data_IF_180312340614
#
_entry.id   IF_180312340614
#
_cell.length_a   1.000
_cell.length_b   1.000
_cell.length_c   1.000
_cell.angle_alpha   90.00
_cell.angle_beta   90.00
_cell.angle_gamma   90.00
#
_symmetry.space_group_name_H-M   'P 1'
#
loop_
_entity.id
_entity.type
_entity.pdbx_description
1 polymer ?
#
# COMPACT_ATOMS: atom_id res chain seq x y z
N UNK A 1 -39.33 13.55 0.82
CA UNK A 1 -38.37 13.91 1.91
C UNK A 1 -37.46 13.12 2.11
N UNK A 2 -37.04 12.05 1.31
CA UNK A 2 -35.79 11.16 1.05
C UNK A 2 -34.46 11.77 0.45
N UNK A 3 -35.09 12.47 -0.82
CA UNK A 3 -34.05 13.22 -2.24
C UNK A 3 -33.48 14.36 -1.44
N UNK A 4 -34.12 14.85 -0.19
CA UNK A 4 -33.31 16.29 -0.71
C UNK A 4 -32.23 16.20 0.80
N UNK A 5 -31.51 15.14 1.52
CA UNK A 5 -30.43 15.04 2.01
C UNK A 5 -29.77 13.92 1.56
N UNK A 6 -29.91 13.44 0.20
CA UNK A 6 -29.47 12.38 -0.46
C UNK A 6 -28.37 12.69 -1.11
N UNK A 7 -28.52 13.80 -1.96
CA UNK A 7 -27.56 14.78 -2.30
C UNK A 7 -26.70 15.01 -1.83
N UNK A 8 -26.85 16.11 -1.11
CA UNK A 8 -25.58 16.61 -0.49
C UNK A 8 -24.58 15.92 0.24
N UNK A 9 -25.47 14.65 0.29
CA UNK A 9 -24.53 13.39 0.88
C UNK A 9 -23.33 12.60 0.45
N UNK A 10 -23.90 12.60 -1.34
CA UNK A 10 -23.85 11.88 -2.39
C UNK A 10 -22.53 13.00 -2.87
N UNK A 11 -22.75 14.15 -3.00
CA UNK A 11 -21.43 15.10 -3.18
C UNK A 11 -20.22 15.17 -2.31
N UNK A 12 -20.66 15.05 -1.79
CA UNK A 12 -19.17 14.88 -0.11
C UNK A 12 -18.66 13.71 -0.18
N UNK A 13 -19.48 12.18 -0.19
CA UNK A 13 -18.71 10.82 -0.34
C UNK A 13 -17.76 11.22 -1.79
N UNK A 14 -18.22 11.42 -2.53
CA UNK A 14 -17.71 11.22 -4.01
C UNK A 14 -16.32 12.95 -3.49
N UNK A 15 -16.25 13.34 -3.33
CA UNK A 15 -15.16 14.73 -3.28
C UNK A 15 -14.08 14.04 -2.17
N UNK A 16 -15.01 13.48 -1.21
CA UNK A 16 -13.92 12.35 -0.16
C UNK A 16 -13.19 11.64 -0.93
N UNK A 17 -14.04 10.84 -1.88
CA UNK A 17 -13.41 9.26 -2.23
C UNK A 17 -12.43 10.42 -3.51
N UNK A 18 -12.57 11.05 -4.52
CA UNK A 18 -11.74 11.36 -5.42
C UNK A 18 -10.63 12.21 -4.88
N UNK A 19 -10.79 12.97 -3.37
CA UNK A 19 -9.63 13.43 -2.88
C UNK A 19 -8.76 12.90 -2.23
N UNK A 20 -9.10 11.50 -2.13
CA UNK A 20 -8.50 10.64 -1.18
C UNK A 20 -7.33 9.89 -2.20
N UNK A 21 -8.23 9.52 -3.38
CA UNK A 21 -7.76 8.96 -4.26
C UNK A 21 -6.32 9.82 -4.99
N UNK A 22 -6.62 11.16 -4.97
CA UNK A 22 -5.33 12.01 -5.62
C UNK A 22 -4.05 12.08 -4.37
N UNK A 23 -4.70 11.77 -3.25
CA UNK A 23 -3.57 12.07 -2.37
C UNK A 23 -3.29 11.22 -2.27
N UNK A 24 -3.27 9.68 -2.34
CA UNK A 24 -2.96 8.55 -2.38
C UNK A 24 -1.89 8.06 -3.52
N UNK A 25 -2.43 8.84 -4.63
CA UNK A 25 -1.43 8.10 -6.17
C UNK A 25 -0.18 8.95 -5.88
N UNK A 26 -0.24 10.32 -5.25
CA UNK A 26 1.14 11.49 -4.87
C UNK A 26 1.34 10.83 -4.05
N UNK A 27 0.86 10.52 -2.51
CA UNK A 27 2.10 10.15 -1.45
C UNK A 27 2.63 8.90 -2.20
N UNK A 28 2.24 8.19 -2.95
CA UNK A 28 3.02 6.72 -3.24
C UNK A 28 3.85 6.98 -4.02
N UNK A 29 3.53 7.97 -5.02
CA UNK A 29 4.44 8.41 -5.73
C UNK A 29 5.78 9.21 -5.03
N UNK A 30 5.47 9.82 -4.12
CA UNK A 30 6.79 10.69 -3.02
C UNK A 30 7.47 9.67 -2.28
N UNK A 31 6.78 8.52 -1.52
CA UNK A 31 7.32 7.57 -1.11
C UNK A 31 8.14 6.72 -1.58
N UNK A 32 8.07 6.49 -2.89
CA UNK A 32 8.69 5.83 -4.24
C UNK A 32 10.21 6.29 -4.15
N UNK A 33 9.84 8.36 -4.34
CA UNK A 33 10.73 9.00 -4.69
C UNK A 33 11.85 8.98 -3.63
N UNK A 34 11.23 8.77 -2.17
CA UNK A 34 11.77 8.84 -0.74
C UNK A 34 12.53 7.20 -0.63
N UNK A 35 12.60 6.99 -0.99
CA UNK A 35 12.92 5.33 -1.36
C UNK A 35 14.31 5.35 -1.54
N UNK A 36 13.84 5.95 -2.90
CA UNK A 36 15.09 5.93 -4.36
C UNK A 36 15.75 6.71 -3.77
N UNK A 37 15.63 8.04 -3.19
CA UNK A 37 16.25 8.68 -2.58
C UNK A 37 17.58 8.41 -1.58
N UNK A 38 16.77 7.78 -0.46
CA UNK A 38 18.08 7.09 0.44
C UNK A 38 18.57 5.77 -0.32
N UNK A 39 18.22 5.56 -1.73
CA UNK A 39 19.33 3.94 -2.10
C UNK A 39 20.30 4.70 -2.76
N UNK A 40 20.18 5.94 -3.27
CA UNK A 40 21.31 6.72 -4.47
C UNK A 40 21.40 7.94 -3.36
N UNK A 41 21.21 7.89 -2.19
CA UNK A 41 22.17 9.16 -1.99
C UNK A 41 23.64 9.19 -1.69
N UNK A 42 23.88 7.91 -1.86
CA UNK A 42 25.62 7.67 -1.59
C UNK A 42 26.25 7.51 -2.90
N UNK A 43 25.37 7.67 -4.47
CA UNK A 43 26.32 7.92 -5.43
C UNK A 43 26.75 9.08 -5.72
N UNK A 44 26.72 10.19 -4.90
CA UNK A 44 26.72 11.40 -5.17
C UNK A 44 26.87 12.58 -3.72
N UNK A 45 27.12 11.89 -3.02
CA UNK A 45 27.23 12.13 -1.44
C UNK A 45 28.82 12.38 -1.49
N UNK A 46 29.68 11.43 -2.17
CA UNK A 46 31.00 11.46 -2.17
C UNK A 46 32.27 12.66 -2.72
N UNK A 47 31.12 13.46 -2.84
CA UNK A 47 31.76 14.97 -3.21
C UNK A 47 31.59 16.26 -2.30
N UNK A 48 29.87 16.01 -1.71
CA UNK A 48 29.72 17.10 -0.62
C UNK A 48 29.77 16.54 0.69
N UNK A 49 30.58 16.71 1.83
CA UNK A 49 30.41 17.49 3.22
C UNK A 49 31.71 16.70 3.40
N UNK A 50 32.83 16.96 3.83
CA UNK A 50 33.42 17.12 4.76
C UNK A 50 33.75 18.30 4.74
N UNK A 51 32.88 19.06 5.70
CA UNK A 51 32.93 20.32 6.38
C UNK A 51 31.81 20.20 7.52
N UNK A 52 31.46 19.26 8.58
CA UNK A 52 30.66 19.84 9.85
C UNK A 52 31.30 19.52 11.28
N UNK A 53 31.49 20.59 11.81
CA UNK A 53 32.73 20.76 13.58
C UNK A 53 32.00 19.94 14.09
N UNK A 54 32.61 19.31 14.79
CA UNK A 54 32.99 18.20 15.76
C UNK A 54 32.40 18.67 17.17
N UNK A 55 31.56 19.87 17.52
CA UNK A 55 31.62 20.48 18.81
C UNK A 55 29.98 20.74 19.17
N UNK A 56 28.96 19.99 18.62
CA UNK A 56 27.63 19.68 19.43
C UNK A 56 27.58 18.51 19.67
N UNK A 57 26.95 18.11 20.79
CA UNK A 57 26.32 16.65 21.68
C UNK A 57 25.91 16.01 19.91
N UNK A 58 26.67 14.83 20.16
CA UNK A 58 26.16 14.18 18.57
C UNK A 58 24.83 13.40 18.40
N UNK A 59 23.73 14.27 18.05
CA UNK A 59 22.39 14.28 17.81
C UNK A 59 22.05 12.71 17.13
N UNK A 60 22.88 11.99 16.50
CA UNK A 60 22.56 10.73 16.33
C UNK A 60 21.20 10.37 16.87
N UNK A 61 21.40 9.70 18.48
CA UNK A 61 20.70 9.14 19.39
C UNK A 61 19.39 10.01 18.88
N UNK A 62 19.11 11.21 19.55
CA UNK A 62 18.27 11.99 19.10
C UNK A 62 17.00 12.00 17.96
N UNK A 63 18.08 11.66 16.91
CA UNK A 63 17.16 12.01 15.05
C UNK A 63 17.09 10.43 15.24
N UNK A 64 17.81 8.92 15.72
CA UNK A 64 17.44 8.13 15.47
C UNK A 64 16.20 7.58 16.63
N UNK A 65 15.70 8.19 17.81
CA UNK A 65 14.90 8.20 18.15
C UNK A 65 13.45 8.54 18.15
N UNK A 66 13.67 9.79 16.82
CA UNK A 66 12.42 10.46 16.36
C UNK A 66 12.27 9.77 15.11
N UNK A 67 13.01 9.31 14.31
CA UNK A 67 12.34 8.09 13.02
C UNK A 67 11.78 6.88 13.31
N UNK A 68 12.36 6.40 15.22
CA UNK A 68 11.60 5.47 15.66
C UNK A 68 10.14 5.62 15.59
N UNK A 69 9.98 6.89 16.38
CA UNK A 69 8.86 7.53 17.03
C UNK A 69 7.81 7.52 15.39
N UNK A 70 7.92 8.16 14.28
CA UNK A 70 7.49 8.45 13.69
C UNK A 70 7.16 6.70 12.99
N UNK A 71 7.85 5.95 12.62
CA UNK A 71 7.40 4.44 12.35
C UNK A 71 6.36 4.17 12.81
N UNK A 72 7.16 4.21 14.82
CA UNK A 72 5.95 3.74 15.30
C UNK A 72 4.28 4.43 15.14
N UNK A 73 4.64 5.57 15.09
CA UNK A 73 3.18 6.96 15.09
C UNK A 73 2.82 5.89 13.78
N UNK A 74 3.53 5.83 12.34
CA UNK A 74 2.52 5.28 11.39
C UNK A 74 2.11 3.69 11.36
N UNK A 75 2.85 2.96 12.17
CA UNK A 75 2.32 1.68 12.22
C UNK A 75 1.05 1.71 13.30
N UNK A 76 1.01 2.42 14.63
CA UNK A 76 0.22 2.31 15.26
C UNK A 76 -1.19 2.96 14.87
N UNK A 77 -1.06 3.82 14.10
CA UNK A 77 -2.34 4.61 13.38
C UNK A 77 -2.77 3.60 12.03
N UNK A 78 -1.91 3.20 11.96
CA UNK A 78 -2.57 2.55 10.37
C UNK A 78 -3.01 1.16 11.01
N UNK A 79 -2.56 1.06 12.65
CA UNK A 79 -3.39 -0.43 13.14
C UNK A 79 -4.21 -0.03 13.73
N UNK A 80 -4.96 1.12 14.49
CA UNK A 80 -5.64 1.55 14.94
C UNK A 80 -6.69 1.55 13.95
N UNK A 81 -6.90 2.19 12.83
CA UNK A 81 -8.16 2.64 12.38
C UNK A 81 -8.54 1.06 11.76
N UNK A 82 -7.65 0.18 11.90
CA UNK A 82 -8.51 -1.23 11.10
C UNK A 82 -9.25 -1.76 12.44
N UNK A 83 -8.88 -1.13 13.77
CA UNK A 83 -9.73 -2.11 14.83
C UNK A 83 -11.37 -1.67 14.82
N UNK A 84 -12.19 -2.45 15.40
CA UNK A 84 -13.54 -2.47 15.46
C UNK A 84 -13.80 -1.48 16.48
N UNK A 85 -13.34 -0.71 16.98
CA UNK A 85 -14.00 0.90 17.63
C UNK A 85 -13.77 2.39 17.27
N UNK A 86 -13.00 1.83 16.08
CA UNK A 86 -12.82 3.37 15.00
C UNK A 86 -13.34 2.63 13.72
N UNK A 87 -14.00 1.65 13.32
CA UNK A 87 -15.17 1.35 12.44
C UNK A 87 -16.66 1.44 13.06
N UNK A 88 -16.92 1.44 14.54
CA UNK A 88 -18.04 1.51 15.01
C UNK A 88 -18.34 2.97 15.52
N UNK A 89 -17.13 3.59 15.40
CA UNK A 89 -17.04 5.35 15.91
C UNK A 89 -17.36 5.57 14.34
N UNK A 90 -16.77 5.49 13.16
CA UNK A 90 -17.52 5.96 11.38
C UNK A 90 -18.76 5.63 11.11
N UNK A 91 -19.18 4.16 11.61
CA UNK A 91 -20.89 3.64 11.69
C UNK A 91 -21.40 5.18 12.23
N UNK A 92 -21.15 4.94 13.74
CA UNK A 92 -22.12 5.94 15.25
C UNK A 92 -22.17 7.48 13.89
N UNK A 93 -21.42 8.13 13.22
CA UNK A 93 -21.14 9.10 12.51
C UNK A 93 -22.03 9.12 11.10
N UNK A 94 -22.33 8.33 10.75
CA UNK A 94 -22.98 7.90 9.40
C UNK A 94 -21.74 8.27 8.05
N UNK A 95 -20.67 7.66 8.49
CA UNK A 95 -19.66 8.21 7.36
C UNK A 95 -19.50 6.82 6.74
N UNK A 96 -20.01 5.35 7.02
CA UNK A 96 -19.39 3.83 6.72
C UNK A 96 -19.24 3.72 5.07
N UNK A 97 -19.56 4.29 4.57
CA UNK A 97 -19.49 4.22 3.08
C UNK A 97 -18.35 5.28 2.61
N UNK A 98 -17.64 5.93 3.34
CA UNK A 98 -16.60 6.75 3.28
C UNK A 98 -15.27 6.34 4.12
N UNK A 99 -15.33 5.44 5.10
CA UNK A 99 -14.63 4.63 5.76
C UNK A 99 -13.49 4.54 5.40
N UNK A 100 -13.18 3.49 4.16
CA UNK A 100 -12.22 3.21 3.16
C UNK A 100 -10.78 4.71 3.10
N UNK A 101 -12.09 5.80 2.27
CA UNK A 101 -11.11 6.89 1.76
C UNK A 101 -10.66 7.57 2.94
N UNK A 102 -11.50 7.11 4.28
CA UNK A 102 -10.99 7.93 5.22
C UNK A 102 -9.76 7.48 5.85
N UNK A 103 -9.88 5.90 6.11
CA UNK A 103 -8.69 5.08 6.25
C UNK A 103 -7.36 5.33 5.39
N UNK A 104 -7.47 5.32 3.88
CA UNK A 104 -6.44 5.65 3.53
C UNK A 104 -5.86 7.42 3.62
N UNK A 105 -6.81 8.28 3.53
CA UNK A 105 -6.13 9.57 3.74
C UNK A 105 -5.60 9.93 5.13
N UNK A 106 -6.22 9.57 6.21
CA UNK A 106 -4.97 9.20 7.42
C UNK A 106 -3.95 8.58 7.65
N UNK A 107 -3.75 7.06 6.61
CA UNK A 107 -2.10 6.94 6.35
C UNK A 107 -1.84 7.58 5.40
N UNK A 108 -2.34 7.95 4.39
CA UNK A 108 -1.22 9.21 3.88
C UNK A 108 -0.47 10.45 4.68
N UNK A 109 -1.50 10.60 5.30
CA UNK A 109 -1.04 11.89 6.31
C UNK A 109 -0.11 11.08 6.89
N UNK A 110 -0.29 10.27 7.79
CA UNK A 110 0.86 9.78 8.61
C UNK A 110 2.09 9.12 7.78
N UNK A 111 1.90 8.75 6.74
CA UNK A 111 3.21 8.16 5.49
C UNK A 111 3.49 9.80 5.33
N UNK A 112 2.92 10.67 5.01
CA UNK A 112 3.72 12.32 4.21
C UNK A 112 4.32 12.79 5.59
N UNK A 113 3.95 12.40 7.15
CA UNK A 113 4.68 12.86 8.27
C UNK A 113 5.91 12.33 8.64
N UNK A 114 5.88 11.00 8.32
CA UNK A 114 7.31 10.25 8.37
C UNK A 114 8.20 10.63 6.99
N UNK A 115 7.71 10.77 6.16
CA UNK A 115 8.72 11.39 4.71
C UNK A 115 9.20 12.99 5.19
N UNK A 116 8.21 13.17 6.06
CA UNK A 116 8.91 14.77 5.78
C UNK A 116 9.89 15.26 7.38
N UNK A 117 9.20 14.71 8.15
CA UNK A 117 10.30 14.47 9.28
C UNK A 117 11.12 13.48 9.60
N UNK A 118 11.54 12.72 8.51
CA UNK A 118 12.43 11.68 8.65
C UNK A 118 13.94 12.77 8.23
N UNK A 119 14.72 11.95 9.41
CA UNK A 119 16.03 12.60 9.55
C UNK A 119 17.16 12.15 9.15
N UNK A 120 17.62 12.25 8.25
CA UNK A 120 18.93 11.49 7.24
C UNK A 120 20.20 10.83 8.47
N UNK A 121 20.43 9.85 8.92
CA UNK A 121 21.41 9.65 9.55
C UNK A 121 22.49 9.72 8.77
N UNK A 122 23.52 10.54 8.02
CA UNK A 122 24.30 10.54 7.56
C UNK A 122 25.89 11.47 8.19
N UNK A 123 27.26 11.04 8.07
CA UNK A 123 27.52 10.35 7.04
C UNK A 123 28.11 8.76 7.61
N UNK A 124 27.94 8.69 9.14
CA UNK A 124 29.06 7.58 9.95
C UNK A 124 28.13 6.41 10.44
N UNK A 125 26.84 6.29 9.50
CA UNK A 125 25.58 5.61 9.62
C UNK A 125 25.80 4.07 8.28
N UNK A 126 26.77 4.43 7.48
CA UNK A 126 26.39 3.86 6.32
C UNK A 126 26.92 2.00 6.83
N UNK A 127 25.98 1.12 7.00
CA UNK A 127 26.27 -0.47 7.00
C UNK A 127 27.09 -1.11 6.29
N UNK A 128 26.57 -1.33 5.18
CA UNK A 128 27.33 -1.52 3.91
C UNK A 128 27.29 -1.15 2.83
N UNK A 129 28.34 -0.77 2.20
CA UNK A 129 28.31 -0.46 0.82
C UNK A 129 29.08 -1.58 0.19
N UNK A 130 28.21 -2.29 -1.29
CA UNK A 130 28.91 -3.03 -2.16
C UNK A 130 29.70 -2.69 -3.19
N UNK A 131 30.51 -3.25 -3.07
CA UNK A 131 31.55 -2.75 -3.84
C UNK A 131 31.07 -1.72 -5.41
N UNK A 132 31.19 -0.58 -5.88
CA UNK A 132 30.55 0.14 -6.83
C UNK A 132 31.14 -0.33 -8.45
N UNK A 133 32.42 -0.65 -8.10
CA UNK A 133 32.98 -0.60 -9.37
C UNK A 133 32.38 -1.97 -10.31
N UNK A 134 31.53 -2.95 -9.85
CA UNK A 134 30.64 -3.86 -9.96
C UNK A 134 29.38 -3.67 -10.28
N UNK A 135 29.58 -3.30 -11.84
CA UNK A 135 28.32 -3.09 -12.57
C UNK A 135 27.22 -3.97 -12.33
N UNK A 136 27.75 -5.37 -12.21
CA UNK A 136 26.88 -6.59 -12.28
C UNK A 136 25.78 -6.23 -11.35
N UNK A 137 26.42 -5.84 -9.72
CA UNK A 137 25.60 -5.87 -8.42
C UNK A 137 24.33 -4.87 -8.45
N UNK A 138 24.87 -3.62 -9.19
CA UNK A 138 23.79 -2.75 -9.87
C UNK A 138 22.57 -3.20 -10.10
N UNK A 139 22.91 -3.80 -11.32
CA UNK A 139 22.27 -4.48 -11.91
C UNK A 139 21.50 -5.58 -11.33
N UNK A 140 21.84 -6.71 -10.61
CA UNK A 140 20.62 -7.68 -9.86
C UNK A 140 19.90 -7.18 -9.31
N UNK A 141 20.51 -6.15 -8.20
CA UNK A 141 19.34 -5.43 -7.42
C UNK A 141 18.63 -4.25 -7.81
N UNK A 142 19.00 -3.53 -8.67
CA UNK A 142 18.20 -3.28 -9.56
C UNK A 142 16.94 -3.86 -10.17
N UNK A 143 17.28 -4.91 -10.98
CA UNK A 143 16.17 -5.77 -11.14
C UNK A 143 15.41 -6.05 -9.79
N UNK A 144 15.74 -6.67 -8.91
CA UNK A 144 15.13 -6.95 -8.00
C UNK A 144 14.09 -5.85 -7.42
N UNK A 145 14.90 -4.69 -7.09
CA UNK A 145 13.39 -3.34 -6.74
C UNK A 145 12.97 -3.39 -7.83
N UNK A 146 13.00 -3.34 -9.34
CA UNK A 146 12.15 -3.52 -10.16
C UNK A 146 10.82 -4.53 -9.83
N UNK A 147 11.29 -5.28 -9.44
CA UNK A 147 10.37 -6.93 -9.80
C UNK A 147 9.53 -6.59 -8.06
N UNK A 148 9.85 -6.00 -7.22
CA UNK A 148 9.45 -5.70 -5.96
C UNK A 148 8.46 -4.72 -6.54
N UNK A 149 8.56 -3.50 -7.33
CA UNK A 149 7.35 -2.69 -7.47
C UNK A 149 6.62 -2.99 -8.58
N UNK A 150 7.22 -4.22 -9.39
CA UNK A 150 5.62 -4.69 -10.28
C UNK A 150 5.46 -5.37 -9.56
N UNK A 151 5.76 -6.16 -8.63
CA UNK A 151 4.89 -6.57 -6.99
C UNK A 151 4.14 -5.87 -6.41
N UNK A 152 4.14 -5.06 -6.16
CA UNK A 152 3.22 -3.46 -5.09
C UNK A 152 2.21 -3.57 -5.88
N UNK A 153 2.52 -3.21 -7.78
CA UNK A 153 1.37 -2.68 -8.62
C UNK A 153 0.38 -3.74 -8.88
N UNK A 154 1.22 -5.13 -8.91
CA UNK A 154 0.20 -6.23 -9.34
C UNK A 154 -0.81 -6.43 -8.01
N UNK A 155 -0.15 -6.63 -7.08
CA UNK A 155 -1.16 -6.75 -5.37
C UNK A 155 -2.51 -5.84 -5.81
N UNK A 156 -1.79 -4.45 -5.72
CA UNK A 156 -2.87 -3.28 -5.71
C UNK A 156 -4.08 -3.92 -6.85
N UNK A 157 -3.85 -4.14 -8.15
CA UNK A 157 -4.65 -4.45 -9.05
C UNK A 157 -5.37 -5.58 -8.60
N UNK A 158 -4.63 -6.78 -8.43
CA UNK A 158 -5.29 -8.13 -7.65
C UNK A 158 -6.66 -7.37 -6.44
N UNK A 159 -6.30 -6.77 -5.69
CA UNK A 159 -7.30 -6.31 -4.42
C UNK A 159 -8.41 -5.47 -5.08
N UNK A 160 -8.22 -5.04 -6.23
CA UNK A 160 -9.27 -3.66 -6.75
C UNK A 160 -8.81 -2.64 -6.46
N UNK A 161 -7.65 -1.80 -6.86
CA UNK A 161 -7.52 -0.53 -6.51
C UNK A 161 -8.85 0.47 -6.24
N UNK A 162 -10.13 0.56 -6.68
CA UNK A 162 -11.46 1.24 -6.54
C UNK A 162 -11.76 0.74 -5.50
N UNK A 163 -11.67 -0.16 -4.98
CA UNK A 163 -12.30 -1.06 -3.80
C UNK A 163 -11.50 -0.26 -2.84
N UNK A 164 -10.08 -0.85 -2.67
CA UNK A 164 -9.07 -0.12 -1.91
C UNK A 164 -9.07 1.26 -1.51
N UNK A 165 -9.27 1.78 -2.55
CA UNK A 165 -8.95 3.32 -2.37
C UNK A 165 -10.70 4.34 -1.76
N UNK A 166 -11.97 3.21 -2.07
CA UNK A 166 -13.19 4.10 -1.36
C UNK A 166 -13.80 4.32 -2.33
N UNK A 167 -13.48 4.47 -3.79
CA UNK A 167 -14.12 4.57 -4.47
C UNK A 167 -15.34 3.83 -5.15
N UNK A 168 -15.01 2.18 -5.11
CA UNK A 168 -16.35 1.48 -5.40
C UNK A 168 -17.10 1.20 -4.37
N UNK A 169 -17.21 1.80 -2.97
CA UNK A 169 -18.20 1.92 -1.93
C UNK A 169 -18.81 2.81 -2.23
N UNK A 170 -18.45 4.10 -2.57
CA UNK A 170 -18.93 5.25 -3.00
C UNK A 170 -19.95 5.28 -3.84
N UNK A 171 -19.49 4.45 -5.02
CA UNK A 171 -20.05 4.12 -6.29
C UNK A 171 -21.54 3.15 -5.93
N UNK A 172 -21.53 2.24 -5.15
CA UNK A 172 -22.20 1.19 -5.19
C UNK A 172 -23.35 1.84 -3.85
N UNK A 173 -23.17 2.68 -3.04
CA UNK A 173 -23.94 3.59 -2.19
C UNK A 173 -24.74 4.85 -3.66
N UNK A 174 -24.05 5.25 -4.51
CA UNK A 174 -25.06 5.61 -5.67
C UNK A 174 -26.05 4.88 -6.25
N UNK A 175 -25.63 3.83 -6.39
CA UNK A 175 -26.62 2.52 -7.27
C UNK A 175 -27.57 2.40 -6.20
N UNK A 176 -27.43 2.30 -4.92
CA UNK A 176 -28.31 1.67 -3.73
C UNK A 176 -28.03 0.06 -3.66
N UNK A 177 -26.98 -0.15 -3.79
CA UNK A 177 -26.50 -1.40 -3.65
C UNK A 177 -25.89 -1.86 -2.41
N UNK A 178 -25.54 -2.95 -2.01
CA UNK A 178 -24.97 -3.88 -0.68
C UNK A 178 -23.22 -3.70 -0.60
N UNK A 179 -22.56 -3.22 0.36
CA UNK A 179 -21.60 -2.96 0.03
C UNK A 179 -20.55 -4.26 -0.33
N UNK A 180 -19.38 -3.91 -1.52
CA UNK A 180 -18.94 -4.27 -2.29
C UNK A 180 -18.05 -5.93 -1.66
N UNK A 181 -17.50 -5.59 -0.46
CA UNK A 181 -16.76 -6.59 0.29
C UNK A 181 -17.98 -8.04 0.62
N UNK A 182 -19.24 -7.29 1.52
CA UNK A 182 -20.55 -8.37 1.74
C UNK A 182 -20.77 -8.76 0.96
N UNK A 183 -20.78 -8.64 -0.32
CA UNK A 183 -21.39 -9.11 -1.59
C UNK A 183 -20.10 -10.60 -2.15
N UNK A 184 -19.06 -10.63 -1.81
CA UNK A 184 -17.93 -11.53 -1.56
C UNK A 184 -18.45 -12.94 -0.79
N UNK A 185 -17.73 -13.61 -1.26
CA UNK A 185 -17.69 -15.24 -0.66
C UNK A 185 -17.01 -15.18 0.47
N UNK A 186 -17.44 -15.91 1.81
CA UNK A 186 -17.10 -15.96 3.63
C UNK A 186 -15.29 -16.43 3.19
N UNK A 187 -15.46 -17.01 2.44
CA UNK A 187 -13.78 -17.71 1.81
C UNK A 187 -13.07 -16.69 1.34
N UNK A 188 -13.41 -15.89 1.18
CA UNK A 188 -12.86 -14.34 0.03
C UNK A 188 -12.95 -13.74 1.03
N UNK A 189 -13.54 -13.03 2.22
CA UNK A 189 -13.55 -12.03 2.97
C UNK A 189 -12.54 -12.58 3.98
N UNK A 190 -12.63 -13.67 4.55
CA UNK A 190 -11.78 -14.43 5.40
C UNK A 190 -10.46 -14.45 4.77
N UNK A 191 -9.70 -15.01 3.56
CA UNK A 191 -8.82 -14.50 3.17
C UNK A 191 -7.91 -13.15 3.15
N UNK A 192 -9.23 -12.18 2.91
CA UNK A 192 -8.46 -10.95 3.00
C UNK A 192 -8.41 -10.44 4.34
N UNK A 193 -9.22 -11.02 5.40
CA UNK A 193 -9.06 -10.39 6.58
C UNK A 193 -7.41 -11.16 7.25
N UNK A 194 -6.71 -12.53 6.89
CA UNK A 194 -6.21 -13.12 7.29
C UNK A 194 -4.82 -12.37 5.89
N UNK A 195 -4.48 -12.10 5.23
CA UNK A 195 -3.58 -11.55 4.17
C UNK A 195 -3.58 -10.03 4.53
N UNK A 196 -3.52 -9.61 5.80
CA UNK A 196 -3.41 -7.70 5.31
C UNK A 196 -2.77 -6.69 5.07
N UNK A 197 -1.41 -7.28 4.93
CA UNK A 197 -0.43 -6.37 4.38
C UNK A 197 0.41 -7.00 3.25
N UNK A 198 -0.40 -7.94 1.87
CA UNK A 198 -0.11 -7.81 0.53
C UNK A 198 0.73 -7.16 -0.15
N UNK A 199 0.67 -5.56 -0.43
CA UNK A 199 1.36 -4.49 -0.71
C UNK A 199 2.07 -4.60 -0.40
N UNK A 200 3.13 -4.92 1.15
CA UNK A 200 4.27 -4.68 2.28
C UNK A 200 5.37 -6.11 1.80
N UNK A 201 4.67 -6.84 1.06
CA UNK A 201 5.46 -8.15 0.76
C UNK A 201 6.59 -7.54 -0.49
N UNK A 202 5.90 -7.03 -1.41
CA UNK A 202 6.55 -6.21 -2.33
C UNK A 202 7.45 -5.08 -1.64
N UNK A 203 7.07 -4.47 -1.31
CA UNK A 203 8.17 -3.28 -0.19
C UNK A 203 9.06 -3.97 0.29
N UNK A 204 8.82 -4.77 0.75
CA UNK A 204 10.30 -5.49 1.60
C UNK A 204 11.18 -5.85 0.28
N UNK A 205 10.62 -6.24 -0.83
CA UNK A 205 11.76 -6.67 -1.43
C UNK A 205 12.64 -5.44 -2.00
N UNK A 206 11.46 -4.36 -2.12
CA UNK A 206 12.28 -2.93 -2.45
C UNK A 206 13.19 -2.54 -1.31
N UNK A 207 12.77 -1.90 -0.19
CA UNK A 207 13.41 -2.23 1.22
C UNK A 207 14.75 -2.53 1.41
N UNK A 208 15.24 -3.85 1.00
CA UNK A 208 16.17 -4.86 1.53
C UNK A 208 17.05 -5.15 -0.05
N UNK A 209 16.56 -4.65 -1.29
CA UNK A 209 17.30 -5.03 -2.07
C UNK A 209 18.39 -3.56 -2.75
N UNK A 210 19.64 -3.27 -2.14
CA UNK A 210 19.69 -2.43 -2.18
C UNK A 210 20.99 -2.54 -2.04
N UNK A 211 22.43 -1.61 -3.12
CA UNK A 211 23.51 -2.03 -2.64
C UNK A 211 23.96 -1.18 -1.79
N UNK A 212 23.86 -0.08 -1.05
CA UNK A 212 23.66 0.31 0.31
C UNK A 212 22.79 0.83 1.27
N UNK A 213 23.36 0.03 2.40
CA UNK A 213 22.16 -0.08 3.45
C UNK A 213 22.49 1.30 4.62
N UNK A 214 21.79 2.39 4.87
CA UNK A 214 21.93 2.83 5.62
C UNK A 214 21.04 2.54 6.93
N UNK A 215 21.76 3.24 8.38
CA UNK A 215 20.85 2.75 9.71
C UNK A 215 19.60 3.00 9.51
N UNK A 216 18.94 4.54 9.27
CA UNK A 216 17.83 4.90 8.90
C UNK A 216 17.01 4.09 8.30
N UNK A 217 17.34 3.46 6.80
CA UNK A 217 16.62 2.52 6.06
C UNK A 217 16.37 1.38 6.27
N UNK A 218 17.60 0.76 7.62
CA UNK A 218 17.53 -0.40 8.04
C UNK A 218 16.49 -0.73 8.97
N UNK A 219 16.45 0.34 9.77
CA UNK A 219 15.51 0.54 10.87
C UNK A 219 14.36 0.81 10.23
N UNK A 220 13.85 1.17 9.31
CA UNK A 220 12.53 1.68 8.32
C UNK A 220 12.27 -0.23 7.67
N UNK A 221 13.41 -0.90 7.35
CA UNK A 221 13.21 -2.03 6.86
C UNK A 221 12.59 -3.15 7.81
N UNK A 222 13.61 -3.38 8.49
CA UNK A 222 13.68 -4.01 9.63
C UNK A 222 11.81 -3.77 10.41
N UNK A 223 12.03 -2.97 10.94
CA UNK A 223 10.04 -2.04 11.17
C UNK A 223 9.03 -2.58 10.48
N UNK A 224 9.04 -2.35 9.50
CA UNK A 224 8.18 -2.69 8.30
C UNK A 224 8.25 -4.08 8.22
N UNK A 225 9.34 -4.68 7.99
CA UNK A 225 9.17 -6.60 7.94
C UNK A 225 8.24 -7.00 9.31
N UNK A 226 8.80 -6.55 10.29
CA UNK A 226 8.31 -7.19 11.43
C UNK A 226 6.79 -6.83 11.54
N UNK A 227 6.93 -5.77 11.46
CA UNK A 227 4.81 -5.43 11.17
C UNK A 227 4.57 -6.36 9.91
N UNK A 228 5.13 -6.56 8.98
CA UNK A 228 4.27 -7.35 8.14
C UNK A 228 4.14 -8.51 8.64
N UNK A 229 4.95 -9.30 9.61
CA UNK A 229 4.98 -10.47 9.89
C UNK A 229 4.26 -11.12 10.78
N UNK A 230 4.19 -9.57 11.48
CA UNK A 230 3.12 -9.66 12.88
C UNK A 230 1.68 -9.53 12.13
N UNK A 231 1.33 -8.83 11.06
CA UNK A 231 0.23 -8.53 10.45
C UNK A 231 -0.60 -9.48 9.73
N UNK A 232 -0.10 -10.69 9.65
CA UNK A 232 -0.59 -11.65 8.73
C UNK A 232 -0.58 -13.17 9.18
N UNK A 233 -2.35 -13.62 9.27
CA UNK A 233 -2.40 -14.86 10.28
C UNK A 233 -3.03 -15.95 8.84
N UNK A 234 -2.39 -16.56 8.07
CA UNK A 234 -3.04 -17.35 6.73
C UNK A 234 -2.74 -18.68 7.26
N UNK A 235 -3.84 -18.88 7.50
CA UNK A 235 -4.18 -20.56 8.32
C UNK A 235 -4.53 -21.52 6.35
N UNK A 236 -3.89 -22.84 6.83
CA UNK A 236 -4.28 -24.22 5.68
C UNK A 236 -5.67 -23.75 4.91
N UNK A 237 -6.97 -23.42 5.77
CA UNK A 237 -8.03 -23.12 4.70
C UNK A 237 -7.71 -21.92 4.08
N UNK A 238 -7.24 -21.00 4.20
CA UNK A 238 -6.99 -19.93 2.80
C UNK A 238 -6.24 -20.56 2.00
N UNK A 239 -5.02 -21.26 2.48
CA UNK A 239 -4.21 -22.23 1.17
C UNK A 239 -4.86 -22.95 0.21
N UNK A 240 -6.32 -23.82 0.71
CA UNK A 240 -7.03 -24.65 0.10
C UNK A 240 -8.06 -23.88 -0.67
N UNK A 241 -8.43 -22.79 -0.07
CA UNK A 241 -9.30 -22.07 -1.02
C UNK A 241 -8.25 -20.87 -2.46
N UNK A 242 -7.31 -20.76 -2.05
CA UNK A 242 -6.65 -20.11 -3.27
C UNK A 242 -6.39 -21.45 -4.36
N UNK A 243 -6.15 -22.44 -3.63
CA UNK A 243 -6.02 -23.88 -4.46
C UNK A 243 -7.36 -24.13 -5.60
N UNK A 244 -8.36 -24.03 -4.80
CA UNK A 244 -9.65 -24.23 -5.62
C UNK A 244 -9.73 -22.90 -6.57
N UNK A 245 -9.67 -21.59 -6.43
CA UNK A 245 -9.98 -20.67 -6.87
C UNK A 245 -8.97 -20.93 -8.43
N UNK A 246 -7.57 -21.38 -7.83
CA UNK A 246 -6.38 -21.49 -9.10
C UNK A 246 -6.74 -22.75 -10.36
N UNK A 247 -7.96 -23.79 -9.48
CA UNK A 247 -7.99 -24.71 -10.31
C UNK A 247 -9.57 -24.59 -11.31
N UNK A 248 -10.31 -23.65 -10.58
CA UNK A 248 -11.40 -22.87 -11.32
C UNK A 248 -10.86 -22.09 -12.51
N UNK A 249 -10.10 -21.69 -12.39
CA UNK A 249 -9.32 -20.57 -13.34
C UNK A 249 -8.93 -21.18 -14.07
N UNK A 250 -8.57 -22.30 -14.09
CA UNK A 250 -7.14 -23.29 -15.49
C UNK A 250 -8.86 -23.66 -16.15
N UNK A 251 -9.64 -24.77 -15.47
CA UNK A 251 -11.09 -25.16 -15.93
C UNK A 251 -11.31 -24.07 -16.73
N UNK A 252 -11.65 -22.75 -16.90
CA UNK A 252 -12.58 -21.78 -17.32
C UNK A 252 -11.50 -21.13 -18.30
N UNK A 253 -10.08 -21.39 -18.32
CA UNK A 253 -9.53 -21.07 -19.40
C UNK A 253 -9.32 -22.08 -20.26
N UNK A 254 -9.53 -23.39 -19.82
CA UNK A 254 -9.47 -24.52 -20.93
C UNK A 254 -10.27 -25.14 -21.28
N UNK A 255 -11.85 -24.06 -20.94
CA UNK A 255 -12.76 -24.58 -22.06
C UNK A 255 -13.16 -23.64 -23.05
N UNK A 256 -13.95 -24.17 -24.06
CA UNK A 256 -13.83 -23.52 -25.70
C UNK A 256 -15.00 -22.48 -25.57
N UNK A 257 -15.99 -22.34 -24.45
CA UNK A 257 -16.94 -20.93 -24.00
C UNK A 257 -16.42 -19.72 -24.09
N UNK A 258 -14.80 -19.87 -23.54
CA UNK A 258 -14.64 -18.61 -22.76
C UNK A 258 -14.69 -17.48 -23.56
N UNK A 259 -13.99 -17.86 -24.78
CA UNK A 259 -13.92 -17.47 -26.22
C UNK A 259 -15.16 -16.21 -27.11
N UNK A 260 -16.52 -17.22 -26.67
CA UNK A 260 -17.58 -16.97 -27.59
C UNK A 260 -18.54 -15.76 -26.53
N UNK A 261 -18.33 -15.75 -25.34
CA UNK A 261 -19.19 -14.93 -24.45
C UNK A 261 -19.01 -13.05 -25.24
N UNK A 262 -17.57 -12.94 -25.51
CA UNK A 262 -17.35 -11.47 -25.96
C UNK A 262 -17.25 -10.52 -26.71
N UNK A 263 -17.99 -11.66 -27.99
CA UNK A 263 -17.96 -11.14 -29.38
C UNK A 263 -18.81 -10.95 -29.94
N UNK A 264 -20.16 -10.96 -29.69
CA UNK A 264 -21.89 -11.35 -30.45
C UNK A 264 -22.51 -11.21 -29.45
N UNK A 265 -23.01 -9.69 -29.19
CA UNK A 265 -24.48 -9.42 -29.30
C UNK A 265 -24.67 -8.19 -29.84
N UNK A 266 -24.85 -8.59 -31.25
CA UNK A 266 -24.98 -7.02 -32.29
C UNK A 266 -26.34 -8.31 -33.21
N UNK A 267 -27.36 -7.18 -33.13
CA UNK A 267 -28.88 -7.83 -34.01
C UNK A 267 -29.50 -8.93 -34.72
N UNK A 268 -30.30 -9.24 -34.06
CA UNK A 268 -31.34 -9.38 -35.03
C UNK A 268 -32.63 -9.78 -34.22
N UNK A 269 -33.43 -8.85 -33.84
CA UNK A 269 -34.82 -8.54 -33.59
C UNK A 269 -35.58 -8.96 -34.97
N UNK A 270 -35.88 -9.75 -35.54
CA UNK A 270 -36.85 -9.93 -36.31
C UNK A 270 -38.59 -10.15 -35.96
N UNK A 271 -39.11 -9.22 -36.48
CA UNK A 271 -40.46 -8.73 -36.33
C UNK A 271 -41.15 -9.88 -37.12
N UNK A 272 -41.98 -10.68 -35.72
CA UNK A 272 -42.90 -11.29 -37.01
C UNK A 272 -44.17 -10.93 -36.08
#
# INVERSE_FOLDING_TARGET
MAGATFLPKAVLFVAISAFGLCVCFLTVFQFGMFLFREGLAMGVVDGRQSAHDKDAADPYVSDLLLDLLLIAAFVLQHSLLARRPWKDFIQWLGLDVVERSLYILATCGALQTLMQYWRPLFPESVLWALDTDSRWVWTVLGILSFLGWLCVVGVVMVLDYAELVGIKQVYYFLMDLDPPLQMKSREYQRLFQNFRHPVMTGLLIILWAVPVMTMGRLVLALSLTIYTFYGHSLDMRDYDYICQQHQLKKRTLRSPQGFRATGGRASSVGYG
#
